data_IF_715186191041
#
_entry.id   IF_715186191041
#
_cell.length_a   1.000
_cell.length_b   1.000
_cell.length_c   1.000
_cell.angle_alpha   90.00
_cell.angle_beta   90.00
_cell.angle_gamma   90.00
#
_symmetry.space_group_name_H-M   'P 1'
#
loop_
_entity.id
_entity.type
_entity.pdbx_description
1 polymer ?
#
# COMPACT_ATOMS: atom_id res chain seq x y z
N UNK A 1 32.92 18.95 41.44
CA UNK A 1 33.36 20.27 42.17
C UNK A 1 32.51 20.83 40.52
N UNK A 2 31.68 22.01 40.80
CA UNK A 2 30.78 23.07 39.65
C UNK A 2 29.99 22.24 39.06
N UNK A 3 28.99 22.10 39.24
CA UNK A 3 27.62 22.68 38.89
C UNK A 3 27.29 23.89 38.18
N UNK A 4 26.41 23.94 37.21
CA UNK A 4 26.18 24.90 36.72
C UNK A 4 24.75 24.74 35.88
N UNK A 5 23.07 25.16 36.56
CA UNK A 5 21.74 25.47 36.39
C UNK A 5 21.87 26.60 35.60
N UNK A 6 20.85 26.43 34.63
CA UNK A 6 20.26 27.13 33.92
C UNK A 6 18.83 26.84 33.61
N UNK A 7 17.80 27.92 34.67
CA UNK A 7 16.18 28.32 34.57
C UNK A 7 16.09 28.94 33.75
N UNK A 8 14.87 29.12 33.01
CA UNK A 8 14.02 30.58 32.70
C UNK A 8 14.15 30.57 31.04
N UNK A 9 12.88 30.53 30.49
CA UNK A 9 11.83 31.54 30.69
C UNK A 9 10.68 31.31 30.19
N UNK A 10 9.03 31.23 31.45
CA UNK A 10 7.92 30.95 30.48
C UNK A 10 7.22 32.43 30.50
N UNK A 11 6.74 32.60 29.51
CA UNK A 11 6.32 34.31 28.85
C UNK A 11 4.57 33.73 29.15
N UNK A 12 4.14 33.88 30.10
CA UNK A 12 2.18 34.05 29.53
C UNK A 12 2.77 35.37 28.62
N UNK A 13 1.18 35.80 27.48
CA UNK A 13 0.57 36.92 27.07
C UNK A 13 -1.00 36.77 26.95
N UNK A 14 -1.78 37.34 28.19
CA UNK A 14 -2.68 37.75 28.20
C UNK A 14 -3.07 39.11 27.42
N UNK A 15 -3.69 39.48 26.66
CA UNK A 15 -4.37 40.74 26.32
C UNK A 15 -5.64 40.62 25.64
N UNK A 16 -6.47 41.14 26.30
CA UNK A 16 -8.19 41.49 26.33
C UNK A 16 -8.55 42.40 25.25
N UNK A 17 -9.60 41.59 25.08
CA UNK A 17 -10.69 42.59 23.74
C UNK A 17 -11.41 43.59 24.68
N UNK A 18 -11.19 44.77 24.12
CA UNK A 18 -12.64 45.98 24.79
C UNK A 18 -13.28 46.26 23.79
N UNK A 19 -14.34 45.99 23.61
CA UNK A 19 -15.90 46.39 22.81
C UNK A 19 -15.62 47.92 23.04
N UNK A 20 -16.15 48.41 21.63
CA UNK A 20 -16.28 50.13 21.32
C UNK A 20 -17.68 49.70 20.80
N UNK A 21 -18.91 50.16 21.57
CA UNK A 21 -20.42 50.48 21.00
C UNK A 21 -19.78 51.86 19.71
N UNK A 22 -20.82 51.96 19.16
CA UNK A 22 -21.08 52.94 18.84
C UNK A 22 -22.64 53.44 18.70
N UNK A 23 -23.00 54.64 18.54
CA UNK A 23 -24.20 55.33 19.10
C UNK A 23 -25.07 55.38 18.20
N UNK A 24 -26.48 55.10 18.21
CA UNK A 24 -27.88 54.93 17.89
C UNK A 24 -28.40 56.50 16.97
N UNK A 25 -28.75 56.74 16.25
CA UNK A 25 -28.86 58.20 15.22
C UNK A 25 -30.37 57.99 15.78
N UNK A 26 -31.11 58.85 16.36
CA UNK A 26 -32.36 59.30 16.56
C UNK A 26 -33.26 59.64 15.05
N UNK A 27 -34.40 59.05 14.58
CA UNK A 27 -34.85 59.50 13.57
C UNK A 27 -35.29 60.71 13.26
N UNK A 28 -35.87 61.51 12.20
CA UNK A 28 -36.22 63.10 12.07
C UNK A 28 -37.47 62.31 11.50
N UNK A 29 -38.57 63.09 12.11
CA UNK A 29 -39.82 62.91 11.33
C UNK A 29 -39.77 63.80 10.11
N UNK A 30 -40.12 63.31 8.87
CA UNK A 30 -40.21 64.08 7.73
C UNK A 30 -41.53 63.98 7.52
N UNK A 31 -42.42 65.71 6.77
CA UNK A 31 -43.64 65.49 6.64
C UNK A 31 -44.72 64.97 5.54
N UNK A 32 -45.47 64.54 5.78
CA UNK A 32 -46.56 63.82 4.98
C UNK A 32 -47.13 64.64 4.23
N UNK A 33 -46.87 64.42 2.70
CA UNK A 33 -47.71 64.66 1.24
C UNK A 33 -48.73 63.97 0.85
N UNK A 34 -49.60 64.52 1.04
CA UNK A 34 -50.83 63.68 0.09
C UNK A 34 -50.48 63.49 -1.07
N UNK A 35 -50.58 62.29 -1.44
CA UNK A 35 -50.38 61.76 -3.78
C UNK A 35 -51.82 61.96 -4.07
N UNK A 36 -52.15 63.10 -4.95
CA UNK A 36 -52.91 62.19 -5.86
C UNK A 36 -53.64 61.27 -6.40
N UNK A 37 -54.74 60.45 -5.96
CA UNK A 37 -54.93 59.13 -6.71
C UNK A 37 -54.55 59.69 -8.49
N UNK A 38 -53.81 58.97 -9.10
CA UNK A 38 -53.71 58.75 -10.66
C UNK A 38 -54.21 57.38 -10.63
N UNK A 39 -55.28 57.05 -11.56
CA UNK A 39 -56.02 55.84 -11.67
C UNK A 39 -54.42 55.09 -12.69
N UNK A 40 -54.02 54.12 -11.99
CA UNK A 40 -53.14 53.00 -12.93
C UNK A 40 -53.92 52.23 -13.35
N UNK A 41 -53.60 52.10 -15.11
CA UNK A 41 -54.60 50.98 -15.72
C UNK A 41 -53.94 49.40 -14.77
N UNK A 42 -54.61 48.42 -15.26
CA UNK A 42 -54.24 47.46 -14.39
C UNK A 42 -53.58 46.79 -15.72
N UNK A 43 -52.40 45.84 -15.84
CA UNK A 43 -51.55 45.53 -16.65
C UNK A 43 -52.58 44.15 -16.86
N UNK A 44 -52.10 44.19 -18.15
CA UNK A 44 -52.75 42.66 -18.79
C UNK A 44 -51.64 41.92 -18.58
N UNK A 45 -52.35 40.61 -17.75
CA UNK A 45 -51.37 39.36 -17.64
C UNK A 45 -51.32 39.07 -18.95
N UNK A 46 -49.97 39.12 -19.22
CA UNK A 46 -48.74 38.26 -20.46
C UNK A 46 -48.90 36.72 -19.66
N UNK A 47 -49.47 36.05 -20.44
CA UNK A 47 -48.95 34.39 -19.95
C UNK A 47 -47.69 34.14 -20.06
N UNK A 48 -47.13 34.36 -19.06
CA UNK A 48 -45.61 33.85 -18.99
C UNK A 48 -45.22 32.43 -19.17
N UNK A 49 -44.68 32.10 -20.57
CA UNK A 49 -44.43 30.74 -20.73
C UNK A 49 -43.71 30.32 -20.00
N UNK A 50 -44.25 29.73 -18.73
CA UNK A 50 -43.07 28.89 -18.65
C UNK A 50 -42.05 27.67 -19.05
N UNK A 51 -40.66 27.84 -19.52
CA UNK A 51 -40.21 27.53 -20.35
C UNK A 51 -40.06 26.01 -19.47
N UNK A 52 -40.44 24.58 -20.74
CA UNK A 52 -40.96 23.24 -20.58
C UNK A 52 -39.26 22.90 -20.45
N UNK A 53 -38.75 22.16 -19.24
CA UNK A 53 -37.77 21.90 -18.78
C UNK A 53 -36.78 20.95 -20.05
N UNK A 54 -36.36 21.44 -20.80
CA UNK A 54 -35.54 20.04 -22.12
C UNK A 54 -35.36 18.99 -21.17
N UNK A 55 -35.67 18.01 -21.86
CA UNK A 55 -34.72 16.95 -21.31
C UNK A 55 -33.74 16.67 -21.08
N UNK A 56 -32.56 17.03 -20.55
CA UNK A 56 -31.49 16.34 -20.55
C UNK A 56 -31.28 15.03 -20.98
N UNK A 57 -30.36 15.18 -22.33
CA UNK A 57 -30.00 13.72 -23.04
C UNK A 57 -29.41 12.74 -22.11
N UNK A 58 -30.23 11.80 -22.06
CA UNK A 58 -28.91 10.95 -21.24
C UNK A 58 -27.70 10.53 -22.12
N UNK A 59 -26.79 10.69 -21.47
CA UNK A 59 -25.69 10.28 -22.19
C UNK A 59 -25.36 8.77 -21.52
N UNK A 60 -24.82 8.29 -22.63
CA UNK A 60 -24.39 7.25 -22.80
C UNK A 60 -22.72 6.49 -22.33
N UNK A 61 -22.40 6.05 -21.08
CA UNK A 61 -21.08 5.63 -20.80
C UNK A 61 -20.44 5.19 -21.84
N UNK A 62 -19.07 5.54 -21.91
CA UNK A 62 -17.82 4.85 -23.08
C UNK A 62 -18.02 3.47 -22.43
N UNK A 63 -17.06 2.42 -23.36
CA UNK A 63 -16.70 1.65 -23.00
C UNK A 63 -15.38 1.44 -21.97
N UNK A 64 -15.14 0.93 -21.09
CA UNK A 64 -13.78 1.19 -20.43
C UNK A 64 -12.65 0.59 -21.20
N UNK A 65 -11.75 1.37 -20.98
CA UNK A 65 -10.20 0.36 -21.95
C UNK A 65 -10.43 -1.31 -20.47
N UNK A 66 -9.42 -2.12 -21.57
CA UNK A 66 -8.93 -3.05 -21.69
C UNK A 66 -7.72 -3.04 -20.26
N UNK A 67 -7.74 -4.52 -19.50
CA UNK A 67 -6.43 -4.35 -18.38
C UNK A 67 -5.25 -4.06 -18.90
N UNK A 68 -4.39 -3.27 -18.42
CA UNK A 68 -3.11 -2.77 -18.97
C UNK A 68 -2.04 -4.20 -19.25
N UNK A 69 -1.55 -4.21 -20.13
CA UNK A 69 -0.20 -5.28 -20.59
C UNK A 69 0.92 -4.55 -21.32
N UNK A 70 1.79 -5.22 -20.78
CA UNK A 70 2.97 -4.57 -21.30
C UNK A 70 4.22 -5.56 -22.05
N UNK A 71 4.95 -5.76 -22.77
CA UNK A 71 5.75 -6.56 -24.02
C UNK A 71 6.83 -6.84 -22.57
N UNK A 72 7.03 -5.53 -21.49
CA UNK A 72 8.41 -6.00 -20.56
C UNK A 72 7.92 -7.22 -19.13
N UNK A 73 6.37 -7.87 -19.57
CA UNK A 73 5.83 -8.57 -18.18
C UNK A 73 5.92 -9.44 -19.14
N UNK A 74 6.31 -11.25 -18.46
CA UNK A 74 6.49 -12.38 -18.34
C UNK A 74 4.86 -12.67 -18.97
N UNK A 75 4.83 -13.38 -20.41
CA UNK A 75 3.55 -13.60 -20.77
C UNK A 75 2.90 -15.15 -19.69
N UNK A 76 3.70 -15.58 -19.54
CA UNK A 76 3.07 -16.39 -18.40
C UNK A 76 2.47 -16.06 -17.07
N UNK A 77 2.72 -14.34 -16.88
CA UNK A 77 1.91 -14.03 -15.63
C UNK A 77 0.91 -12.67 -15.87
N UNK A 78 -0.10 -13.40 -16.32
CA UNK A 78 -1.54 -12.27 -16.56
C UNK A 78 -2.02 -11.29 -15.05
N UNK A 79 -1.92 -10.18 -15.50
CA UNK A 79 -2.33 -9.34 -14.53
C UNK A 79 -3.39 -9.31 -13.95
N UNK A 80 -3.75 -9.78 -12.69
CA UNK A 80 -5.13 -10.22 -11.70
C UNK A 80 -5.48 -8.36 -11.64
N UNK A 81 -6.85 -8.56 -11.50
CA UNK A 81 -7.58 -6.89 -10.86
C UNK A 81 -8.23 -7.83 -9.92
N UNK A 82 -8.73 -6.93 -8.63
CA UNK A 82 -9.25 -7.47 -7.44
C UNK A 82 -9.91 -6.16 -6.67
N UNK A 83 -10.20 -5.44 -7.39
CA UNK A 83 -11.37 -4.29 -7.04
C UNK A 83 -12.58 -4.51 -7.90
N UNK A 84 -13.53 -4.76 -7.37
CA UNK A 84 -15.17 -5.05 -8.07
C UNK A 84 -15.43 -3.52 -8.16
N UNK A 85 -15.32 -3.09 -7.20
CA UNK A 85 -16.31 -1.43 -7.46
C UNK A 85 -15.33 -0.74 -8.36
N UNK A 86 -15.70 -0.55 -9.82
CA UNK A 86 -15.21 0.01 -10.93
C UNK A 86 -15.38 1.64 -10.56
N UNK A 87 -16.36 1.80 -9.99
CA UNK A 87 -16.21 3.79 -9.25
C UNK A 87 -15.21 3.65 -8.32
N UNK A 88 -15.23 3.37 -7.37
CA UNK A 88 -14.41 2.94 -6.08
C UNK A 88 -13.10 3.27 -7.03
N UNK A 89 -12.33 1.94 -7.94
CA UNK A 89 -11.24 1.91 -8.33
C UNK A 89 -10.61 3.15 -9.42
N UNK A 90 -11.61 3.75 -10.08
CA UNK A 90 -11.48 5.03 -11.01
C UNK A 90 -11.50 6.25 -9.83
N UNK A 91 -12.45 6.56 -8.90
CA UNK A 91 -12.29 7.59 -7.99
C UNK A 91 -10.81 7.20 -7.79
N UNK A 92 -9.83 6.57 -6.96
CA UNK A 92 -8.71 5.86 -6.46
C UNK A 92 -7.88 6.34 -7.58
N UNK A 93 -7.72 6.10 -8.26
CA UNK A 93 -6.95 6.10 -9.65
C UNK A 93 -6.69 7.71 -9.95
N UNK A 94 -7.41 8.32 -9.95
CA UNK A 94 -7.61 9.27 -10.54
C UNK A 94 -7.22 10.87 -9.90
N UNK A 95 -7.71 10.63 -8.47
CA UNK A 95 -7.59 11.00 -7.07
C UNK A 95 -6.12 11.79 -7.20
N UNK A 96 -6.09 13.52 -7.11
CA UNK A 96 -4.63 14.03 -6.69
C UNK A 96 -4.27 13.58 -5.63
N UNK A 97 -5.00 13.15 -4.29
CA UNK A 97 -4.33 12.75 -2.86
C UNK A 97 -3.95 11.07 -3.10
N UNK A 98 -4.05 10.60 -4.08
CA UNK A 98 -3.71 9.29 -4.00
C UNK A 98 -2.15 8.80 -5.42
N UNK A 99 -1.58 8.10 -5.03
CA UNK A 99 -0.51 7.42 -6.10
C UNK A 99 -1.47 7.40 -7.54
N UNK A 100 0.04 8.16 -8.29
CA UNK A 100 -0.21 8.22 -9.71
C UNK A 100 -0.24 7.32 -10.51
N UNK A 101 -0.91 6.96 -11.55
CA UNK A 101 -1.29 5.58 -12.38
C UNK A 101 0.57 5.31 -12.62
N UNK A 102 0.69 3.95 -12.66
CA UNK A 102 2.30 4.29 -13.01
C UNK A 102 3.36 3.58 -11.71
N UNK A 103 2.76 4.12 -10.86
CA UNK A 103 3.20 3.75 -9.41
C UNK A 103 3.42 2.51 -9.49
N UNK A 104 4.87 1.68 -9.05
CA UNK A 104 5.28 0.18 -8.89
C UNK A 104 5.89 -0.24 -7.77
N UNK A 105 5.40 -1.02 -7.14
CA UNK A 105 6.17 -2.04 -5.90
C UNK A 105 6.93 -2.79 -6.24
N UNK A 106 7.87 -3.25 -6.46
CA UNK A 106 8.84 -4.20 -6.04
C UNK A 106 9.40 -4.94 -4.73
N UNK A 107 8.49 -6.12 -4.80
CA UNK A 107 9.15 -6.93 -3.02
C UNK A 107 9.99 -7.48 -3.33
N UNK A 108 11.18 -7.26 -2.67
CA UNK A 108 12.65 -8.29 -2.59
C UNK A 108 13.04 -8.96 -1.17
N UNK A 109 12.66 -10.45 -1.31
CA UNK A 109 13.23 -11.32 -0.68
C UNK A 109 14.50 -11.52 -0.27
N UNK A 110 14.68 -11.76 0.68
CA UNK A 110 16.37 -12.34 1.39
C UNK A 110 16.14 -13.37 2.66
N UNK A 111 17.26 -13.78 2.20
CA UNK A 111 17.52 -15.12 3.69
C UNK A 111 18.41 -14.49 4.12
N UNK A 112 20.17 -14.69 3.81
CA UNK A 112 21.34 -14.90 4.43
C UNK A 112 22.10 -14.00 3.15
N UNK A 113 22.82 -12.74 3.75
CA UNK A 113 24.05 -12.03 3.20
C UNK A 113 25.31 -12.60 4.03
N UNK A 114 25.82 -13.10 3.19
CA UNK A 114 27.37 -13.49 3.76
C UNK A 114 28.29 -12.87 3.29
N UNK A 115 29.46 -13.02 4.56
CA UNK A 115 30.45 -11.74 4.23
C UNK A 115 31.74 -12.37 3.24
N UNK A 116 32.20 -11.43 2.74
CA UNK A 116 33.71 -11.81 2.10
C UNK A 116 34.48 -13.02 2.37
N UNK A 117 34.31 -14.27 1.48
CA UNK A 117 35.32 -15.15 1.84
C UNK A 117 34.24 -16.78 2.37
N UNK A 118 33.15 -16.02 2.20
CA UNK A 118 32.28 -17.17 3.34
C UNK A 118 31.67 -18.09 1.72
N UNK A 119 31.23 -19.51 2.25
CA UNK A 119 30.69 -20.14 0.84
C UNK A 119 29.14 -19.74 0.98
N UNK A 120 29.06 -19.20 -0.57
CA UNK A 120 27.37 -18.86 -0.71
C UNK A 120 26.61 -20.16 -0.72
N UNK A 121 25.52 -20.47 -0.57
CA UNK A 121 24.32 -21.81 -0.20
C UNK A 121 23.07 -21.15 -1.10
N UNK A 122 22.61 -22.37 -1.46
CA UNK A 122 20.90 -21.76 -1.73
C UNK A 122 20.34 -20.96 -1.24
N UNK A 123 19.73 -19.61 -1.45
CA UNK A 123 18.91 -18.45 -1.01
C UNK A 123 20.10 -17.88 -0.25
N UNK A 124 21.10 -17.73 -0.25
CA UNK A 124 21.98 -16.99 -0.08
C UNK A 124 22.60 -15.79 -0.79
N UNK A 125 22.65 -14.59 -0.49
CA UNK A 125 23.69 -13.66 -1.31
C UNK A 125 24.77 -12.94 -0.71
N UNK A 126 25.76 -12.89 -1.53
CA UNK A 126 26.76 -12.23 -1.21
C UNK A 126 27.05 -10.57 -0.54
N UNK A 127 27.56 -10.28 0.09
CA UNK A 127 27.75 -8.98 0.76
C UNK A 127 28.35 -8.29 -0.21
N UNK A 128 28.59 -8.63 -1.45
CA UNK A 128 29.05 -7.40 -3.03
C UNK A 128 27.54 -7.40 -3.81
N UNK A 129 26.93 -8.55 -3.91
CA UNK A 129 26.17 -8.79 -4.64
C UNK A 129 24.66 -8.00 -3.72
N UNK A 130 24.82 -7.96 -2.27
CA UNK A 130 23.54 -7.24 -2.04
C UNK A 130 23.89 -5.68 -2.58
N UNK A 131 25.02 -5.28 -2.18
CA UNK A 131 25.43 -3.90 -2.19
C UNK A 131 25.20 -3.47 -3.74
N UNK A 132 25.67 -4.17 -4.62
CA UNK A 132 25.52 -4.01 -6.17
C UNK A 132 23.55 -3.85 -6.16
N UNK A 133 22.83 -4.77 -5.35
CA UNK A 133 21.28 -4.61 -5.82
C UNK A 133 20.72 -3.37 -5.24
N UNK A 134 20.87 -3.19 -3.79
CA UNK A 134 20.77 -1.83 -2.83
C UNK A 134 21.71 -0.76 -4.11
N UNK A 135 22.27 -0.39 -3.94
CA UNK A 135 22.66 0.81 -5.31
C UNK A 135 21.77 0.55 -6.85
N UNK A 136 21.54 -0.40 -7.00
CA UNK A 136 20.53 -0.59 -8.40
C UNK A 136 19.65 0.13 -8.26
N UNK A 137 18.84 -0.28 -7.11
CA UNK A 137 17.70 0.19 -6.36
C UNK A 137 17.97 1.62 -6.54
N UNK A 138 18.78 1.99 -5.61
CA UNK A 138 18.95 3.71 -5.26
C UNK A 138 19.17 4.51 -6.54
N UNK A 139 20.20 3.91 -7.64
CA UNK A 139 20.72 4.64 -9.00
C UNK A 139 19.14 4.83 -9.43
N UNK A 140 18.30 4.11 -9.59
CA UNK A 140 17.34 3.86 -10.41
C UNK A 140 16.23 4.88 -9.54
N UNK A 141 16.15 5.43 -8.37
CA UNK A 141 15.54 6.20 -8.15
C UNK A 141 13.84 5.32 -6.70
N UNK A 142 14.68 4.07 -6.85
CA UNK A 142 13.15 3.14 -5.85
C UNK A 142 13.95 3.81 -4.06
N UNK A 143 12.51 4.11 -3.90
CA UNK A 143 12.56 3.93 -2.02
C UNK A 143 11.68 3.34 -1.23
N UNK A 144 12.47 2.79 -1.03
CA UNK A 144 11.74 1.98 0.54
C UNK A 144 10.68 2.12 1.20
N UNK A 145 9.85 1.08 1.40
CA UNK A 145 8.43 1.20 2.05
C UNK A 145 8.34 0.55 3.33
N UNK A 146 7.27 0.36 3.81
CA UNK A 146 6.28 -0.51 4.87
C UNK A 146 5.67 -1.24 4.27
N UNK A 147 5.39 -2.04 5.10
CA UNK A 147 3.97 -3.79 4.98
C UNK A 147 2.77 -2.41 5.31
N UNK A 148 2.92 -1.80 5.62
CA UNK A 148 1.62 -0.49 6.11
C UNK A 148 0.94 0.04 4.85
N UNK A 149 2.33 1.15 4.61
CA UNK A 149 2.08 1.45 3.27
C UNK A 149 1.57 0.99 2.47
N UNK A 150 2.23 -0.12 1.54
CA UNK A 150 2.09 -1.27 0.61
C UNK A 150 0.92 -1.35 0.77
N UNK A 151 0.24 -1.93 2.39
CA UNK A 151 -1.44 -2.15 2.08
C UNK A 151 -2.50 -1.05 2.12
N UNK A 152 -1.99 0.34 2.32
CA UNK A 152 -2.34 1.62 2.01
C UNK A 152 -2.53 1.50 0.20
N UNK A 153 -1.62 1.42 -0.17
CA UNK A 153 -1.17 1.73 -1.69
C UNK A 153 -2.70 0.86 -2.01
N UNK A 154 -2.02 -0.82 -2.06
CA UNK A 154 -3.20 -1.65 -2.85
C UNK A 154 -4.39 -1.76 -2.34
N UNK A 155 -4.90 -1.38 -1.29
CA UNK A 155 -6.67 -1.20 -0.38
C UNK A 155 -6.85 -0.48 -1.08
N UNK A 156 -6.25 0.92 -1.03
CA UNK A 156 -6.96 2.64 -1.45
C UNK A 156 -6.11 3.77 -2.21
N UNK A 157 -5.07 2.76 -3.15
CA UNK A 157 -4.10 3.98 -3.65
C UNK A 157 -3.47 4.90 -2.90
N UNK A 158 -3.15 4.51 -1.62
CA UNK A 158 -2.28 5.69 -0.92
C UNK A 158 -1.42 5.93 -1.12
N UNK A 159 -0.63 7.09 -0.92
CA UNK A 159 0.17 7.95 -1.29
C UNK A 159 1.70 7.27 -1.36
N UNK A 160 2.34 6.45 -2.45
CA UNK A 160 3.74 6.29 -2.19
C UNK A 160 4.50 6.45 -2.85
N UNK A 161 5.67 6.28 -3.01
CA UNK A 161 6.77 7.19 -3.69
C UNK A 161 6.35 6.35 -5.55
N UNK A 162 6.78 6.95 -6.25
CA UNK A 162 6.48 6.60 -7.46
C UNK A 162 7.52 5.10 -8.13
N UNK A 163 8.32 5.04 -7.47
CA UNK A 163 9.03 3.77 -7.81
C UNK A 163 9.32 3.18 -6.08
N UNK A 164 9.33 2.18 -6.17
CA UNK A 164 8.64 1.58 -4.62
C UNK A 164 9.71 0.18 -4.13
N UNK A 165 10.29 0.38 -3.08
CA UNK A 165 10.49 -1.27 -3.15
C UNK A 165 10.35 -1.33 -1.28
N UNK A 166 9.69 -2.82 -1.21
CA UNK A 166 9.54 -3.75 0.04
C UNK A 166 10.28 -4.60 0.03
N UNK A 167 11.68 -4.29 1.14
CA UNK A 167 12.72 -5.07 1.64
C UNK A 167 12.04 -6.38 2.45
N UNK A 168 12.53 -7.45 2.49
CA UNK A 168 11.78 -8.57 2.92
C UNK A 168 12.99 -9.27 3.34
N UNK A 169 13.47 -9.73 4.52
CA UNK A 169 13.97 -10.77 5.41
C UNK A 169 13.34 -11.61 6.00
N UNK A 170 13.48 -13.04 5.00
CA UNK A 170 12.99 -14.40 5.92
C UNK A 170 13.38 -14.91 7.04
N UNK A 171 13.18 -15.50 7.89
CA UNK A 171 13.49 -16.68 8.98
C UNK A 171 13.96 -15.84 10.04
N UNK A 172 14.68 -16.36 11.12
CA UNK A 172 15.31 -15.97 12.29
C UNK A 172 16.86 -14.96 12.21
N UNK A 173 16.99 -13.95 12.26
CA UNK A 173 18.09 -13.56 12.24
C UNK A 173 18.74 -12.80 13.74
N UNK A 174 19.74 -12.59 14.18
CA UNK A 174 20.14 -11.54 15.17
C UNK A 174 19.80 -10.43 14.71
N UNK A 175 19.29 -9.46 15.71
CA UNK A 175 19.68 -7.70 15.24
C UNK A 175 21.25 -7.32 15.09
N UNK A 176 22.19 -7.84 15.13
CA UNK A 176 23.76 -7.40 14.39
C UNK A 176 23.03 -7.53 13.18
N UNK A 177 22.45 -8.35 12.28
CA UNK A 177 22.42 -8.85 10.58
C UNK A 177 21.18 -7.27 9.95
N UNK A 178 20.73 -7.04 11.00
CA UNK A 178 19.91 -6.33 10.80
C UNK A 178 20.77 -4.14 10.49
N UNK A 179 21.16 -4.58 11.66
CA UNK A 179 22.25 -3.37 11.71
C UNK A 179 23.35 -3.23 10.47
N UNK A 180 24.02 -4.66 10.18
CA UNK A 180 24.98 -4.40 9.43
C UNK A 180 24.66 -4.33 8.25
N UNK A 181 23.44 -4.74 7.69
CA UNK A 181 22.88 -4.89 6.24
C UNK A 181 22.15 -3.29 6.21
N UNK A 182 21.30 -3.15 6.86
CA UNK A 182 19.95 -2.66 6.48
C UNK A 182 19.87 -0.83 7.15
N UNK A 183 20.71 -0.87 8.77
CA UNK A 183 20.74 0.11 9.10
C UNK A 183 21.19 1.14 8.24
N UNK A 184 22.41 0.86 7.25
CA UNK A 184 23.04 2.36 6.81
C UNK A 184 21.84 2.73 5.96
N UNK A 185 20.88 1.74 5.00
CA UNK A 185 20.39 2.29 4.39
C UNK A 185 19.16 3.19 4.97
N UNK A 186 18.60 2.97 5.99
CA UNK A 186 17.75 3.65 6.96
C UNK A 186 18.01 5.18 7.32
N UNK A 187 19.59 4.46 7.83
CA UNK A 187 20.52 6.25 8.80
C UNK A 187 20.48 7.22 7.10
N UNK A 188 20.82 6.59 5.58
CA UNK A 188 21.13 7.33 4.51
C UNK A 188 19.76 7.81 3.71
N UNK A 189 18.95 6.90 3.06
CA UNK A 189 17.46 7.28 2.69
C UNK A 189 16.33 6.78 3.44
N UNK A 190 16.61 6.81 5.12
CA UNK A 190 14.70 6.07 5.20
C UNK A 190 14.55 4.69 5.07
N UNK A 191 15.25 3.97 4.37
CA UNK A 191 14.56 3.20 3.60
C UNK A 191 14.43 1.77 4.97
N UNK A 192 13.18 1.40 5.14
CA UNK A 192 12.79 0.64 6.13
C UNK A 192 13.04 -1.52 5.73
N UNK A 193 12.87 -2.36 6.72
CA UNK A 193 12.96 -3.41 5.78
C UNK A 193 12.06 -4.21 6.95
N UNK A 194 11.47 -5.23 6.34
CA UNK A 194 10.60 -6.47 6.81
C UNK A 194 11.27 -6.97 7.21
N UNK A 195 11.19 -7.75 8.55
CA UNK A 195 11.56 -8.89 9.34
C UNK A 195 10.74 -9.96 9.34
N UNK A 196 10.76 -11.16 8.26
CA UNK A 196 9.01 -12.06 8.34
C UNK A 196 9.91 -13.08 9.57
N UNK A 197 8.96 -12.83 10.82
CA UNK A 197 9.78 -13.16 11.78
C UNK A 197 9.07 -14.79 12.21
N UNK A 198 9.80 -16.14 12.30
CA UNK A 198 9.30 -17.32 12.68
C UNK A 198 9.19 -17.28 14.43
N UNK A 199 8.46 -17.06 14.94
CA UNK A 199 7.82 -16.74 16.35
C UNK A 199 7.40 -18.17 17.07
N UNK A 200 8.88 -19.38 16.85
CA UNK A 200 8.67 -20.38 18.09
C UNK A 200 9.62 -20.01 18.64
N UNK A 201 9.16 -20.41 20.39
CA UNK A 201 10.07 -19.83 21.22
C UNK A 201 10.22 -21.88 21.76
N UNK A 202 11.82 -21.89 21.50
CA UNK A 202 12.17 -23.42 22.33
C UNK A 202 12.84 -23.38 23.44
N UNK A 203 13.59 -22.30 23.69
CA UNK A 203 14.29 -22.38 24.76
C UNK A 203 14.93 -20.95 25.91
N UNK A 204 16.10 -21.15 26.54
CA UNK A 204 16.24 -19.71 26.88
C UNK A 204 17.15 -18.50 25.62
N UNK A 205 17.42 -19.48 24.56
CA UNK A 205 18.35 -18.75 23.56
C UNK A 205 17.30 -18.05 22.68
N UNK A 206 16.22 -18.86 22.85
CA UNK A 206 14.84 -18.00 22.14
C UNK A 206 14.20 -16.60 22.90
N UNK A 207 14.53 -17.11 24.30
CA UNK A 207 14.28 -15.68 24.68
C UNK A 207 15.52 -14.96 24.84
N UNK A 208 16.66 -14.73 24.91
CA UNK A 208 17.53 -13.68 24.52
C UNK A 208 17.30 -13.00 23.22
N UNK A 209 16.86 -13.69 21.74
CA UNK A 209 16.71 -13.34 20.58
C UNK A 209 15.61 -12.75 20.92
N UNK A 210 14.50 -13.22 21.84
CA UNK A 210 13.07 -12.46 21.70
C UNK A 210 13.55 -10.78 21.91
N UNK A 211 14.52 -11.03 23.24
CA UNK A 211 15.26 -9.50 23.78
C UNK A 211 15.61 -8.42 23.03
N UNK A 212 16.78 -9.27 22.05
CA UNK A 212 17.11 -8.48 20.88
C UNK A 212 16.05 -7.81 20.01
N UNK A 213 14.83 -8.57 19.47
CA UNK A 213 13.66 -8.44 18.34
C UNK A 213 13.17 -7.18 19.03
N UNK A 214 12.89 -7.10 20.58
CA UNK A 214 12.11 -6.19 21.38
C UNK A 214 12.61 -5.02 20.73
N UNK A 215 14.23 -4.96 20.79
CA UNK A 215 14.78 -3.77 21.23
C UNK A 215 15.17 -3.19 20.12
N UNK A 216 15.12 -3.88 18.71
CA UNK A 216 14.72 -3.35 17.27
C UNK A 216 13.64 -2.46 16.99
N UNK A 217 12.25 -3.48 17.24
CA UNK A 217 11.73 -3.40 16.68
C UNK A 217 11.18 -1.67 17.33
N UNK A 218 11.53 -1.69 18.75
CA UNK A 218 11.59 -0.13 19.61
C UNK A 218 12.31 0.77 18.72
N UNK A 219 13.23 0.41 17.74
CA UNK A 219 14.12 1.61 16.95
C UNK A 219 13.23 2.09 15.93
N UNK A 220 12.35 1.40 15.57
CA UNK A 220 11.14 2.09 14.62
C UNK A 220 11.70 1.81 13.22
N UNK A 221 12.55 1.18 12.93
CA UNK A 221 12.82 1.29 11.45
C UNK A 221 12.57 -0.22 10.84
N UNK A 222 12.29 -1.39 11.97
CA UNK A 222 12.15 -2.62 11.34
C UNK A 222 11.11 -2.86 11.10
N UNK A 223 10.37 -3.36 10.69
CA UNK A 223 9.25 -3.68 10.65
C UNK A 223 8.80 -5.28 10.32
N UNK A 224 7.95 -5.68 11.57
CA UNK A 224 7.85 -6.89 11.52
C UNK A 224 6.65 -8.00 11.37
N UNK A 225 6.72 -8.69 10.37
CA UNK A 225 5.87 -9.27 9.84
C UNK A 225 5.48 -11.19 9.86
N UNK A 226 4.65 -12.04 10.10
CA UNK A 226 4.52 -13.20 10.60
C UNK A 226 5.21 -13.77 9.01
N UNK A 227 6.22 -14.95 9.82
CA UNK A 227 6.35 -15.93 8.82
C UNK A 227 5.87 -17.80 9.43
N UNK A 228 4.86 -17.27 9.98
CA UNK A 228 4.82 -18.94 10.98
C UNK A 228 5.29 -18.88 12.35
N UNK A 229 5.15 -19.92 13.06
CA UNK A 229 5.76 -20.26 14.09
C UNK A 229 6.79 -21.10 14.66
N UNK A 230 6.61 -22.68 14.34
CA UNK A 230 7.23 -23.31 13.40
C UNK A 230 8.00 -23.34 12.32
N UNK A 231 7.29 -22.51 11.24
CA UNK A 231 7.58 -22.82 9.53
C UNK A 231 8.45 -24.16 9.52
N UNK A 232 8.08 -25.23 9.89
CA UNK A 232 8.33 -26.67 9.65
C UNK A 232 7.59 -27.01 7.84
N UNK A 233 6.77 -27.09 7.90
CA UNK A 233 5.77 -27.84 6.91
C UNK A 233 4.71 -26.10 6.15
N UNK A 234 5.24 -26.31 4.76
CA UNK A 234 4.33 -25.34 3.67
C UNK A 234 2.65 -25.52 3.48
N UNK A 235 1.99 -24.22 4.00
CA UNK A 235 0.52 -24.64 4.02
C UNK A 235 0.09 -24.86 2.60
N UNK A 236 0.58 -25.93 1.88
CA UNK A 236 0.24 -26.49 0.68
C UNK A 236 -1.34 -27.47 1.06
N UNK A 237 -2.24 -27.75 0.06
CA UNK A 237 -3.11 -28.22 0.27
C UNK A 237 -3.54 -29.83 0.72
N UNK A 238 -4.18 -29.98 1.67
CA UNK A 238 -3.65 -31.45 2.51
C UNK A 238 -3.20 -31.14 3.83
N UNK A 239 -2.76 -29.71 3.93
CA UNK A 239 -2.30 -29.52 5.27
C UNK A 239 -3.67 -29.43 6.32
N UNK A 240 -3.52 -29.51 7.33
CA UNK A 240 -4.55 -30.03 8.58
C UNK A 240 -5.51 -27.99 8.99
N UNK A 241 -6.14 -27.89 9.05
CA UNK A 241 -6.52 -26.50 9.52
C UNK A 241 -5.92 -26.30 10.90
N UNK A 242 -5.33 -27.13 11.85
CA UNK A 242 -5.61 -27.34 13.57
C UNK A 242 -3.72 -26.66 13.24
N UNK A 243 -2.79 -27.62 12.61
CA UNK A 243 -1.74 -26.55 11.88
C UNK A 243 -1.40 -25.43 11.16
N UNK A 244 -2.25 -24.96 10.15
CA UNK A 244 -2.19 -23.53 9.76
C UNK A 244 -2.85 -22.72 10.76
N UNK A 245 -3.93 -22.60 11.39
CA UNK A 245 -4.15 -21.97 12.53
C UNK A 245 -3.51 -21.71 13.48
N UNK A 246 -2.60 -23.27 13.87
CA UNK A 246 -1.40 -23.06 14.75
C UNK A 246 -0.28 -21.81 14.33
N UNK A 247 0.22 -21.95 12.75
CA UNK A 247 0.98 -20.90 12.71
C UNK A 247 1.19 -19.43 12.60
N UNK A 248 -0.54 -19.57 12.25
CA UNK A 248 -1.21 -18.10 11.88
C UNK A 248 -1.74 -17.31 13.42
N UNK A 249 -2.37 -18.44 14.08
CA UNK A 249 -2.80 -17.27 15.36
C UNK A 249 -1.67 -17.11 16.12
N UNK A 250 -0.81 -18.40 16.52
CA UNK A 250 0.15 -18.08 17.33
C UNK A 250 1.42 -17.10 16.52
N UNK A 251 1.39 -17.04 15.61
CA UNK A 251 2.28 -15.96 15.38
C UNK A 251 1.38 -14.40 15.69
N UNK A 252 0.58 -14.23 15.85
CA UNK A 252 -0.52 -12.89 16.12
C UNK A 252 -0.08 -12.75 17.55
N UNK A 253 -0.36 -14.30 18.39
CA UNK A 253 -0.46 -14.17 19.63
C UNK A 253 1.26 -13.65 20.48
N UNK A 254 2.15 -14.42 19.36
CA UNK A 254 3.24 -14.03 19.97
C UNK A 254 4.08 -12.97 19.40
N UNK A 255 3.80 -11.82 18.16
CA UNK A 255 3.71 -10.28 18.02
C UNK A 255 3.23 -9.51 18.91
N UNK A 256 1.88 -10.16 19.56
CA UNK A 256 1.00 -9.33 20.79
C UNK A 256 1.63 -9.29 21.82
N UNK A 257 2.29 -10.34 22.21
CA UNK A 257 2.59 -10.70 23.59
C UNK A 257 4.58 -9.66 23.21
N UNK A 258 5.42 -9.97 22.51
CA UNK A 258 6.86 -9.01 22.67
C UNK A 258 6.66 -8.18 21.71
N UNK A 259 5.63 -7.66 20.67
CA UNK A 259 5.75 -6.14 20.09
C UNK A 259 4.79 -4.82 20.43
N UNK A 260 3.28 -5.76 20.92
CA UNK A 260 2.28 -4.98 21.27
C UNK A 260 2.17 -4.69 19.70
N UNK A 261 1.77 -5.73 19.20
CA UNK A 261 1.71 -5.55 17.30
C UNK A 261 0.79 -6.56 16.60
N UNK A 262 -0.18 -6.73 15.91
CA UNK A 262 -0.67 -7.71 14.93
C UNK A 262 -0.07 -7.48 13.70
N UNK A 263 0.39 -8.67 13.08
CA UNK A 263 1.09 -8.46 12.02
C UNK A 263 -0.14 -8.36 10.98
N UNK A 264 0.10 -7.63 9.89
CA UNK A 264 -0.88 -7.30 8.69
C UNK A 264 -1.06 -8.09 7.53
N UNK A 265 0.62 -8.82 7.12
CA UNK A 265 1.22 -10.34 6.56
C UNK A 265 1.74 -11.02 7.03
N UNK A 266 1.17 -11.99 6.18
CA UNK A 266 2.22 -14.04 6.42
C UNK A 266 2.59 -13.81 4.92
N UNK A 267 4.53 -13.86 5.30
CA UNK A 267 5.33 -14.33 4.85
C UNK A 267 4.97 -16.00 4.27
N UNK A 268 4.42 -16.31 3.21
CA UNK A 268 4.29 -18.36 3.52
C UNK A 268 5.43 -19.29 3.97
N UNK A 269 5.55 -19.58 4.99
CA UNK A 269 6.62 -20.60 5.35
C UNK A 269 6.78 -21.48 3.53
N UNK A 270 8.03 -21.19 3.15
CA UNK A 270 8.46 -22.21 2.15
C UNK A 270 7.60 -21.74 0.68
N UNK A 271 7.05 -20.85 0.87
CA UNK A 271 6.33 -19.85 -0.42
C UNK A 271 5.03 -21.16 -0.37
N UNK A 272 4.83 -21.94 0.40
CA UNK A 272 3.65 -23.02 0.56
C UNK A 272 2.10 -22.19 0.75
N UNK A 273 1.35 -22.25 -0.09
CA UNK A 273 -0.07 -21.62 0.21
C UNK A 273 -1.18 -22.81 -0.42
N UNK A 274 -3.11 -22.50 0.31
CA UNK A 274 -3.90 -23.12 -0.67
C UNK A 274 -4.96 -22.04 0.14
N UNK A 275 -5.97 -22.13 -1.01
CA UNK A 275 -7.16 -21.68 -0.70
C UNK A 275 -7.81 -22.10 0.53
N UNK A 276 -7.40 -22.69 1.09
CA UNK A 276 -7.68 -22.89 2.67
C UNK A 276 -6.77 -22.03 3.44
N UNK A 277 -5.68 -22.20 3.65
CA UNK A 277 -4.65 -21.23 4.55
C UNK A 277 -4.75 -19.96 4.05
N UNK A 278 -5.23 -19.54 2.99
CA UNK A 278 -5.82 -17.94 2.73
C UNK A 278 -7.12 -18.04 3.44
N UNK A 279 -8.23 -18.15 3.27
CA UNK A 279 -9.03 -18.59 4.18
C UNK A 279 -9.13 -18.27 5.51
N UNK A 280 -8.52 -19.02 5.78
CA UNK A 280 -8.00 -19.01 7.29
C UNK A 280 -7.40 -17.78 7.68
N UNK A 281 -6.16 -17.39 6.98
CA UNK A 281 -5.73 -16.09 7.30
C UNK A 281 -6.10 -14.83 6.75
N UNK A 282 -7.43 -15.15 5.99
CA UNK A 282 -8.63 -13.94 6.18
C UNK A 282 -9.54 -13.94 7.19
N UNK A 283 -9.61 -14.94 7.66
CA UNK A 283 -10.51 -14.76 9.05
C UNK A 283 -9.86 -14.22 10.17
N UNK A 284 -8.28 -14.45 10.68
CA UNK A 284 -7.35 -13.69 11.26
C UNK A 284 -7.55 -12.39 10.98
N UNK A 285 -7.82 -11.45 9.94
CA UNK A 285 -7.77 -9.89 9.53
C UNK A 285 -6.05 -10.07 8.82
N UNK A 286 -5.19 -11.16 8.31
CA UNK A 286 -4.06 -10.69 7.57
C UNK A 286 -4.58 -10.12 6.32
N UNK A 287 -4.20 -8.82 6.38
CA UNK A 287 -4.33 -7.88 4.62
C UNK A 287 -3.85 -8.42 3.51
N UNK A 288 -2.18 -9.10 3.67
CA UNK A 288 -1.26 -9.38 2.52
C UNK A 288 -0.74 -10.70 2.53
N UNK A 289 -0.23 -11.36 1.43
CA UNK A 289 0.26 -12.63 1.56
C UNK A 289 1.33 -12.75 0.55
N UNK A 290 2.81 -12.88 1.20
CA UNK A 290 3.62 -13.22 0.33
C UNK A 290 4.34 -14.63 -0.33
N UNK A 291 4.64 -14.95 -1.36
CA UNK A 291 4.92 -15.91 -2.32
C UNK A 291 6.29 -16.29 -2.54
N UNK A 292 6.97 -16.91 -3.05
CA UNK A 292 8.23 -16.93 -2.99
C UNK A 292 8.45 -16.90 -5.12
N UNK A 293 7.55 -16.80 -5.69
CA UNK A 293 7.29 -16.53 -6.79
C UNK A 293 8.05 -15.34 -7.71
N UNK A 294 8.71 -15.31 -7.97
CA UNK A 294 9.09 -13.82 -9.38
C UNK A 294 8.41 -13.57 -10.61
N UNK A 295 7.46 -12.79 -10.43
CA UNK A 295 7.06 -11.87 -11.02
C UNK A 295 7.29 -10.73 -11.25
N UNK A 296 5.93 -9.94 -12.10
CA UNK A 296 6.51 -8.76 -12.49
C UNK A 296 6.03 -7.57 -10.93
N UNK A 297 6.53 -6.40 -11.21
CA UNK A 297 6.35 -4.90 -10.06
C UNK A 297 4.55 -5.86 -9.39
N UNK A 298 4.52 -4.86 -8.93
CA UNK A 298 2.54 -4.72 -7.83
C UNK A 298 2.44 -3.08 -8.51
N UNK A 299 1.24 -3.28 -8.56
CA UNK A 299 0.48 -1.61 -9.00
C UNK A 299 -1.06 -1.75 -8.44
N UNK A 300 -1.30 -0.71 -8.25
CA UNK A 300 -2.97 -0.30 -7.70
C UNK A 300 -3.38 -1.15 -8.75
N UNK A 301 -4.34 -2.35 -8.63
CA UNK A 301 -5.32 -2.72 -8.67
C UNK A 301 -4.52 -3.81 -10.05
N UNK A 302 -3.53 -4.57 -10.00
CA UNK A 302 -3.22 -4.66 -11.14
C UNK A 302 -1.64 -5.89 -9.92
N UNK A 303 -1.82 -6.90 -10.20
CA UNK A 303 -1.04 -8.06 -9.80
C UNK A 303 -0.63 -8.80 -10.99
N UNK A 304 0.56 -9.54 -11.09
CA UNK A 304 0.71 -10.69 -12.13
C UNK A 304 0.98 -11.79 -11.11
N UNK A 305 0.53 -12.80 -12.05
CA UNK A 305 0.39 -13.85 -11.19
C UNK A 305 0.17 -15.01 -12.24
N UNK A 306 0.69 -16.07 -11.83
CA UNK A 306 0.93 -17.87 -12.39
C UNK A 306 -1.32 -18.11 -12.52
N UNK A 307 -1.76 -18.61 -13.78
CA UNK A 307 -3.01 -18.87 -14.24
C UNK A 307 -2.78 -20.66 -14.08
N UNK A 308 -1.21 -21.08 -14.79
CA UNK A 308 -1.45 -22.52 -14.71
C UNK A 308 0.18 -22.95 -14.25
N UNK A 309 -0.30 -24.34 -13.30
CA UNK A 309 1.79 -25.11 -13.52
C UNK A 309 1.97 -25.14 -14.46
N UNK A 310 3.35 -24.53 -14.29
CA UNK A 310 4.56 -24.66 -15.42
C UNK A 310 5.54 -26.04 -14.91
N UNK A 311 5.85 -26.78 -16.19
CA UNK A 311 7.16 -27.48 -16.13
C UNK A 311 7.96 -26.73 -15.16
N UNK A 312 8.31 -25.92 -14.60
CA UNK A 312 9.64 -25.27 -14.14
C UNK A 312 9.16 -25.89 -12.46
N UNK A 313 7.89 -26.02 -11.95
CA UNK A 313 7.20 -26.22 -10.54
C UNK A 313 7.17 -27.61 -10.15
N UNK A 314 6.96 -28.19 -8.97
CA UNK A 314 6.99 -29.65 -8.62
C UNK A 314 5.24 -29.94 -8.73
N UNK A 315 4.49 -31.20 -8.25
CA UNK A 315 3.42 -31.43 -8.38
C UNK A 315 2.73 -30.62 -7.30
N UNK A 316 3.05 -30.12 -6.62
CA UNK A 316 2.60 -30.01 -4.92
C UNK A 316 2.59 -28.21 -5.24
N UNK A 317 3.40 -27.81 -6.10
CA UNK A 317 2.98 -26.17 -6.48
C UNK A 317 1.61 -25.85 -7.21
N UNK A 318 0.98 -24.78 -6.49
CA UNK A 318 -0.63 -24.40 -7.01
C UNK A 318 -0.07 -22.75 -7.48
N UNK A 319 -0.53 -22.55 -8.83
CA UNK A 319 -0.57 -21.33 -9.28
C UNK A 319 -1.70 -20.78 -8.43
N UNK A 320 -1.28 -18.81 -8.31
CA UNK A 320 -1.62 -18.14 -7.83
C UNK A 320 -3.46 -17.50 -8.11
N UNK A 321 -3.15 -17.78 -9.52
CA UNK A 321 -4.59 -17.13 -10.54
C UNK A 321 -5.58 -17.42 -10.27
N UNK A 322 -5.93 -18.67 -9.94
CA UNK A 322 -6.86 -19.73 -9.43
C UNK A 322 -7.35 -19.25 -8.08
N UNK A 323 -6.33 -18.94 -7.33
CA UNK A 323 -7.18 -18.42 -5.48
C UNK A 323 -8.08 -17.58 -5.33
N UNK A 324 -8.26 -16.71 -6.84
CA UNK A 324 -9.08 -15.42 -6.76
C UNK A 324 -8.89 -14.62 -5.17
N UNK A 325 -7.81 -14.48 -5.09
CA UNK A 325 -7.23 -13.26 -3.53
C UNK A 325 -5.57 -12.81 -3.85
N UNK A 326 -5.28 -11.93 -5.23
CA UNK A 326 -4.03 -11.53 -5.24
C UNK A 326 -3.56 -11.34 -3.76
N UNK A 327 -4.15 -10.04 -3.09
CA UNK A 327 -3.42 -9.40 -2.53
C UNK A 327 -2.79 -10.80 -0.98
N UNK A 328 -3.03 -12.15 -1.63
CA UNK A 328 -2.70 -12.98 -0.41
C UNK A 328 -1.49 -14.00 -1.43
N UNK A 329 -1.20 -13.76 -2.48
CA UNK A 329 -0.44 -14.52 -3.25
C UNK A 329 0.53 -12.79 -4.03
N UNK A 330 1.26 -12.94 -3.50
CA UNK A 330 2.05 -11.51 -3.81
C UNK A 330 2.92 -11.99 -4.22
N UNK A 331 3.80 -11.91 -5.10
CA UNK A 331 4.96 -12.46 -5.60
C UNK A 331 6.03 -11.38 -5.25
N UNK A 332 7.34 -12.15 -4.92
CA UNK A 332 8.50 -11.77 -4.54
C UNK A 332 9.54 -12.04 -5.22
N UNK A 333 10.74 -10.96 -5.47
CA UNK A 333 11.77 -11.41 -6.34
C UNK A 333 12.94 -12.12 -5.17
N UNK A 334 13.45 -12.94 -5.71
CA UNK A 334 14.49 -13.56 -4.77
C UNK A 334 15.70 -12.35 -5.14
N UNK A 335 16.79 -11.86 -3.64
CA UNK A 335 17.90 -11.41 -3.57
C UNK A 335 18.65 -11.01 -5.29
N UNK A 336 19.00 -12.61 -5.65
CA UNK A 336 20.13 -12.89 -6.11
C UNK A 336 19.55 -12.35 -7.80
N UNK A 337 18.09 -12.20 -8.35
CA UNK A 337 18.07 -11.97 -9.58
C UNK A 337 17.35 -10.50 -9.74
N UNK A 338 16.20 -9.94 -8.55
CA UNK A 338 16.21 -8.73 -8.54
C UNK A 338 16.61 -7.92 -9.35
N UNK A 339 17.98 -7.95 -9.35
CA UNK A 339 18.90 -6.66 -10.23
C UNK A 339 18.92 -6.71 -11.57
N UNK A 340 18.15 -8.07 -12.12
CA UNK A 340 18.64 -8.22 -13.74
C UNK A 340 17.04 -7.86 -14.09
N UNK A 341 15.88 -7.48 -13.13
CA UNK A 341 14.86 -6.83 -13.76
C UNK A 341 14.32 -5.27 -13.27
N UNK A 342 15.61 -4.84 -12.66
CA UNK A 342 14.77 -3.45 -12.18
C UNK A 342 14.41 -2.33 -13.78
N UNK A 343 15.55 -2.65 -14.67
CA UNK A 343 15.26 -1.73 -16.19
C UNK A 343 13.89 -2.33 -16.75
N UNK A 344 13.48 -3.58 -16.54
CA UNK A 344 12.29 -4.02 -17.06
C UNK A 344 10.65 -3.40 -15.84
N UNK A 345 11.51 -3.42 -14.56
CA UNK A 345 10.23 -2.93 -14.10
C UNK A 345 10.09 -1.35 -13.86
N UNK A 346 11.02 -0.30 -14.29
CA UNK A 346 11.20 0.81 -14.86
C UNK A 346 10.28 1.01 -16.06
N UNK A 347 10.66 0.38 -17.27
CA UNK A 347 9.62 0.28 -18.07
C UNK A 347 8.12 0.07 -18.13
N UNK A 348 8.08 -1.00 -17.44
CA UNK A 348 6.39 -1.42 -16.75
C UNK A 348 5.73 -0.43 -16.27
N UNK A 349 6.72 0.55 -15.74
CA UNK A 349 5.91 1.61 -14.95
C UNK A 349 5.69 2.83 -15.56
N UNK A 350 6.77 3.02 -16.93
CA UNK A 350 6.46 3.92 -17.79
C UNK A 350 5.56 3.64 -18.49
N UNK A 351 5.38 2.54 -19.50
CA UNK A 351 4.16 2.41 -20.13
C UNK A 351 2.64 2.02 -19.62
N UNK A 352 2.79 1.68 -18.29
CA UNK A 352 1.70 1.86 -17.55
C UNK A 352 1.13 3.39 -17.27
N UNK A 353 2.20 4.45 -16.90
CA UNK A 353 1.83 5.81 -17.41
C UNK A 353 1.45 6.33 -18.00
N UNK A 354 1.68 5.91 -19.40
CA UNK A 354 1.41 5.91 -20.61
C UNK A 354 -0.14 4.99 -21.32
N UNK A 355 0.12 4.22 -20.78
CA UNK A 355 -1.33 3.60 -20.99
C UNK A 355 -2.93 4.43 -20.20
N UNK A 356 -2.31 4.81 -19.49
CA UNK A 356 -3.45 5.77 -18.17
C UNK A 356 -3.52 7.15 -19.06
N UNK A 357 -2.74 7.59 -19.83
CA UNK A 357 -2.35 8.81 -20.12
C UNK A 357 -3.51 8.70 -21.45
N UNK A 358 -3.40 7.86 -22.18
CA UNK A 358 -4.08 7.46 -23.47
C UNK A 358 -5.56 7.27 -23.23
N UNK A 359 -5.96 6.64 -21.99
CA UNK A 359 -7.07 6.29 -21.72
C UNK A 359 -7.70 7.26 -20.57
N UNK A 360 -6.97 8.35 -20.05
CA UNK A 360 -7.79 9.02 -19.04
C UNK A 360 -9.15 9.74 -19.19
N UNK A 361 -8.99 10.38 -20.43
CA UNK A 361 -10.47 10.92 -20.85
C UNK A 361 -11.40 10.23 -20.75
N UNK A 362 -12.00 8.92 -21.38
CA UNK A 362 -12.24 7.75 -21.58
C UNK A 362 -13.14 7.00 -20.19
N UNK A 363 -11.97 7.08 -18.90
CA UNK A 363 -12.02 6.84 -17.69
C UNK A 363 -13.28 8.35 -17.15
N UNK A 364 -12.12 9.23 -17.18
CA UNK A 364 -13.11 10.54 -16.63
C UNK A 364 -14.53 10.59 -16.96
N UNK A 365 -14.65 10.53 -18.42
CA UNK A 365 -15.94 10.57 -18.61
C UNK A 365 -16.67 9.55 -18.58
N UNK A 366 -16.50 8.08 -17.95
CA UNK A 366 -17.43 7.48 -17.78
C UNK A 366 -17.69 7.07 -16.11
N UNK A 367 -16.57 7.64 -15.67
CA UNK A 367 -16.50 7.93 -13.80
C UNK A 367 -17.57 9.20 -13.75
N UNK A 368 -17.45 10.07 -14.46
CA UNK A 368 -19.05 11.81 -14.91
C UNK A 368 -19.96 11.08 -14.89
N UNK A 369 -20.58 10.06 -15.95
CA UNK A 369 -21.70 9.76 -16.18
C UNK A 369 -22.13 8.84 -15.18
N UNK A 370 -21.17 7.11 -14.38
CA UNK A 370 -21.94 6.36 -13.77
C UNK A 370 -21.15 6.49 -12.57
N UNK A 371 -20.20 7.38 -11.80
CA UNK A 371 -19.87 7.11 -10.69
C UNK A 371 -19.85 8.46 -9.99
N UNK A 372 -20.04 9.49 -11.20
CA UNK A 372 -19.97 10.93 -10.01
C UNK A 372 -21.54 11.40 -9.21
N UNK A 373 -22.81 10.51 -9.80
CA UNK A 373 -23.75 11.10 -9.31
C UNK A 373 -24.20 10.22 -7.31
N UNK A 374 -23.17 9.09 -7.51
CA UNK A 374 -23.16 8.58 -6.00
C UNK A 374 -22.13 9.19 -5.05
N UNK A 375 -20.04 8.86 -5.94
CA UNK A 375 -19.54 9.47 -5.18
C UNK A 375 -19.27 10.99 -5.01
N UNK A 376 -19.35 11.16 -5.70
CA UNK A 376 -19.10 13.00 -6.08
C UNK A 376 -17.92 12.95 -7.51
N UNK A 377 -17.70 14.33 -7.85
CA UNK A 377 -16.30 14.62 -8.78
C UNK A 377 -15.42 14.33 -7.55
N UNK A 378 -14.18 13.45 -8.75
CA UNK A 378 -12.86 12.93 -8.09
C UNK A 378 -11.94 14.71 -7.54
N UNK A 379 -11.58 14.78 -6.68
CA UNK A 379 -10.84 16.02 -6.26
C UNK A 379 -9.09 16.09 -7.39
#
# INVERSE_FOLDING_TARGET
MRQSLSLFFLLLFLAGCAGSAAPMASPTASATLIPTATQTLSPTDTPTITPIPTATAVRTPPALPEVFQTAFQNPVDPPHTYIANTCQYLHDKWSSDNSAPGTVVIPVMFHSIMAPGDTIGDNQISQAQFTQLMGGLESRGFLGITTAQLAGFLYHNTKIPPLSVILIVDDRHHAQYFNQYFLPWWQGDQWPVVNAWISASRDSIDAALWKEQETLNAEGWVDYEAHGVVHNTPMWPGVSDAYIMGELQGSIDAFKAHFNKVPIAIIWPGGGFSARSIQLARQLNYQLGFTTNARGPLMFNWVPLGDKITSVHGPDWQPEGPINDPLMVLPRYRDTDALKHLDDIVKISQDAVAYAQQNKATELEYYDIVCAPTLGSIP
#
